data_IF_631986409754
#
_entry.id   IF_631986409754
#
_cell.length_a   1.000
_cell.length_b   1.000
_cell.length_c   1.000
_cell.angle_alpha   90.00
_cell.angle_beta   90.00
_cell.angle_gamma   90.00
#
_symmetry.space_group_name_H-M   'P 1'
#
loop_
_entity.id
_entity.type
_entity.pdbx_description
1 polymer ?
#
# COMPACT_ATOMS: atom_id res chain seq x y z
N UNK A 1 8.90 4.56 -43.73
CA UNK A 1 8.21 4.93 -43.02
C UNK A 1 8.63 3.93 -41.25
N UNK A 2 9.59 4.32 -40.48
CA UNK A 2 9.90 3.54 -39.34
C UNK A 2 8.30 3.43 -38.20
N UNK A 3 7.70 2.67 -38.02
CA UNK A 3 6.75 2.79 -37.08
C UNK A 3 7.78 2.25 -35.76
N UNK A 4 7.73 3.51 -34.90
CA UNK A 4 8.45 3.28 -33.25
C UNK A 4 7.16 2.68 -32.48
N UNK A 5 7.58 1.23 -32.36
CA UNK A 5 6.60 0.67 -31.06
C UNK A 5 7.12 1.60 -29.93
N UNK A 6 6.20 2.05 -29.64
CA UNK A 6 6.67 2.87 -27.98
C UNK A 6 6.43 1.74 -26.98
N UNK A 7 7.27 0.63 -26.97
CA UNK A 7 6.98 -0.16 -25.60
C UNK A 7 7.11 0.46 -24.60
N UNK A 8 5.40 0.48 -23.98
CA UNK A 8 5.00 1.43 -23.08
C UNK A 8 5.80 0.65 -21.51
N UNK A 9 7.00 0.89 -20.59
CA UNK A 9 7.45 0.74 -19.64
C UNK A 9 6.25 0.80 -18.81
N UNK A 10 5.35 -0.15 -17.73
CA UNK A 10 5.13 0.15 -16.95
C UNK A 10 5.42 -0.12 -15.44
N UNK A 11 6.08 1.11 -15.58
CA UNK A 11 6.81 1.86 -14.71
C UNK A 11 6.13 1.20 -12.74
N UNK A 12 5.80 -0.03 -12.26
CA UNK A 12 5.54 -0.02 -10.98
C UNK A 12 5.74 1.05 -9.89
N UNK A 13 5.01 1.85 -9.86
CA UNK A 13 4.73 3.02 -8.81
C UNK A 13 5.05 2.70 -7.25
N UNK A 14 5.75 1.59 -6.48
CA UNK A 14 5.50 1.01 -5.26
C UNK A 14 5.40 2.77 -4.86
N UNK A 15 4.57 3.18 -3.83
CA UNK A 15 4.47 3.99 -3.00
C UNK A 15 4.58 3.75 -1.40
N UNK A 16 4.68 4.05 -0.37
CA UNK A 16 4.61 3.92 1.37
C UNK A 16 3.00 4.11 1.65
N UNK A 17 2.48 3.73 2.76
CA UNK A 17 1.10 3.50 3.25
C UNK A 17 0.85 4.85 3.52
N UNK A 18 1.74 5.88 4.02
CA UNK A 18 2.24 7.02 4.70
C UNK A 18 1.42 8.02 3.52
N UNK A 19 2.44 7.75 2.28
CA UNK A 19 2.21 8.52 1.30
C UNK A 19 0.50 8.88 0.96
N UNK A 20 -0.34 8.00 1.18
CA UNK A 20 -1.78 8.12 1.20
C UNK A 20 -2.64 8.61 2.32
N UNK A 21 -1.94 9.05 3.43
CA UNK A 21 -2.30 9.94 4.34
C UNK A 21 -2.41 11.60 4.14
N UNK A 22 -3.77 12.06 4.25
CA UNK A 22 -3.90 13.60 4.10
C UNK A 22 -3.05 14.18 2.71
N UNK A 23 -3.31 13.10 1.49
CA UNK A 23 -3.10 13.14 0.32
C UNK A 23 -3.87 14.12 -0.33
N UNK A 24 -3.79 15.06 -0.88
CA UNK A 24 -5.03 15.98 -2.15
C UNK A 24 -5.93 15.20 -2.37
N UNK A 25 -6.72 15.37 -2.94
CA UNK A 25 -7.84 14.46 -3.97
C UNK A 25 -8.21 16.23 -5.09
N UNK A 26 -7.33 15.80 -6.36
CA UNK A 26 -7.74 16.46 -7.59
C UNK A 26 -8.59 16.34 -8.36
N UNK A 27 -9.97 17.20 -8.72
CA UNK A 27 -10.65 17.22 -9.91
C UNK A 27 -10.17 17.60 -11.24
N UNK A 28 -9.85 17.04 -12.32
CA UNK A 28 -10.00 17.38 -13.65
C UNK A 28 -10.77 18.15 -14.14
N UNK A 29 -11.93 18.46 -13.70
CA UNK A 29 -13.36 19.14 -13.96
C UNK A 29 -13.04 20.34 -13.19
N UNK A 30 -12.63 20.65 -12.38
CA UNK A 30 -12.67 21.91 -11.62
C UNK A 30 -11.17 22.21 -11.67
N UNK A 31 -10.16 21.66 -11.97
CA UNK A 31 -8.83 21.80 -12.01
C UNK A 31 -8.09 22.00 -10.91
N UNK A 32 -9.24 21.49 -9.26
CA UNK A 32 -8.60 22.35 -7.79
C UNK A 32 -8.95 20.93 -7.16
N UNK A 33 -8.32 21.39 -6.10
CA UNK A 33 -8.60 20.65 -4.52
C UNK A 33 -10.10 20.30 -4.19
N UNK A 34 -10.35 18.87 -4.22
CA UNK A 34 -11.76 18.55 -4.25
C UNK A 34 -11.95 18.21 -2.10
N UNK A 35 -10.86 17.11 -1.68
CA UNK A 35 -10.73 16.74 -0.33
C UNK A 35 -9.27 16.05 -0.67
N UNK A 36 -9.16 15.59 1.24
CA UNK A 36 -7.93 14.60 1.25
C UNK A 36 -8.16 13.43 1.77
N UNK A 37 -7.68 12.52 1.49
CA UNK A 37 -7.26 11.41 1.98
C UNK A 37 -7.38 10.99 3.17
N UNK A 38 -7.71 9.91 4.44
CA UNK A 38 -7.78 10.32 5.70
C UNK A 38 -7.04 9.18 6.21
N UNK A 39 -7.38 7.56 5.21
CA UNK A 39 -7.10 6.29 5.64
C UNK A 39 -7.87 5.55 4.50
N UNK A 40 -7.25 4.03 4.21
CA UNK A 40 -7.26 3.38 2.98
C UNK A 40 -8.47 2.38 3.60
N UNK A 41 -9.32 1.86 3.09
CA UNK A 41 -10.22 0.80 3.32
C UNK A 41 -9.41 -0.57 2.37
N UNK A 42 -8.75 -1.61 3.35
CA UNK A 42 -8.00 -2.33 3.01
C UNK A 42 -8.86 -4.03 2.75
N UNK A 43 -8.82 -4.36 1.91
CA UNK A 43 -9.76 -6.02 1.49
C UNK A 43 -8.77 -7.21 2.41
N UNK A 44 -9.17 -7.58 3.31
CA UNK A 44 -8.05 -8.66 4.26
C UNK A 44 -7.92 -9.72 3.36
N UNK A 45 -8.78 -10.12 2.14
CA UNK A 45 -8.93 -11.60 1.50
C UNK A 45 -7.72 -11.18 0.31
N UNK A 46 -7.69 -10.58 0.24
CA UNK A 46 -6.71 -10.04 -1.69
C UNK A 46 -5.35 -9.02 -1.52
N UNK A 47 -5.84 -7.77 0.50
CA UNK A 47 -4.95 -6.80 0.45
C UNK A 47 -4.78 -5.91 -1.20
N UNK A 48 -6.04 -5.27 -1.56
CA UNK A 48 -6.33 -4.41 -2.02
C UNK A 48 -6.99 -3.78 -1.52
N UNK A 49 -6.58 -2.03 -2.04
CA UNK A 49 -7.36 -1.15 -1.35
C UNK A 49 -8.28 -0.49 -2.19
N UNK A 50 -9.80 -0.87 -1.67
CA UNK A 50 -10.96 -0.81 -1.98
C UNK A 50 -10.98 0.82 -2.25
N UNK A 51 -10.79 1.64 -1.65
CA UNK A 51 -10.93 3.14 -1.12
C UNK A 51 -10.35 3.63 -0.33
N UNK A 52 -10.56 5.07 0.03
CA UNK A 52 -10.06 5.31 0.98
C UNK A 52 -11.09 6.58 1.44
N UNK A 53 -11.10 6.73 3.05
CA UNK A 53 -11.59 7.88 3.18
C UNK A 53 -11.33 8.91 3.22
N UNK A 54 -12.37 10.15 3.21
CA UNK A 54 -11.65 11.33 2.60
C UNK A 54 -12.82 12.35 3.10
N UNK A 55 -12.01 13.70 3.49
CA UNK A 55 -12.78 14.70 4.04
C UNK A 55 -13.33 15.61 2.74
N UNK A 56 -14.06 15.45 2.47
CA UNK A 56 -15.04 16.86 1.30
C UNK A 56 -14.48 17.92 1.99
N UNK A 57 -13.62 18.48 0.87
CA UNK A 57 -13.43 20.46 1.26
C UNK A 57 -14.64 20.97 1.23
N UNK A 58 -15.69 20.72 0.86
CA UNK A 58 -16.33 21.72 0.48
C UNK A 58 -17.85 21.55 1.82
N UNK A 59 -18.36 20.39 1.88
CA UNK A 59 -19.66 20.39 2.97
C UNK A 59 -18.69 19.66 4.27
N UNK A 60 -17.37 19.29 4.40
CA UNK A 60 -16.58 18.84 5.61
C UNK A 60 -17.06 17.57 6.34
N UNK A 61 -18.14 16.62 5.08
CA UNK A 61 -18.36 15.33 5.59
C UNK A 61 -17.11 14.55 5.26
N UNK A 62 -17.28 13.04 5.61
CA UNK A 62 -16.56 12.32 5.26
C UNK A 62 -17.23 11.28 3.91
N UNK A 63 -16.59 11.03 3.34
CA UNK A 63 -16.97 10.85 1.95
C UNK A 63 -16.25 9.24 1.66
N UNK A 64 -16.15 8.32 0.53
CA UNK A 64 -15.25 7.52 0.19
C UNK A 64 -14.83 7.55 -1.32
N UNK A 65 -13.28 7.86 -1.41
CA UNK A 65 -12.84 7.79 -2.84
C UNK A 65 -12.82 6.37 -2.86
N UNK A 66 -13.75 5.40 -3.95
CA UNK A 66 -13.24 4.36 -4.51
C UNK A 66 -12.10 3.92 -5.57
N UNK A 67 -11.18 3.39 -5.18
CA UNK A 67 -9.76 2.72 -5.75
C UNK A 67 -9.90 3.05 -7.42
N UNK A 68 -11.22 2.40 -7.92
CA UNK A 68 -11.81 2.09 -9.58
C UNK A 68 -12.04 3.89 -9.74
N UNK A 69 -12.51 5.14 -9.16
CA UNK A 69 -13.06 6.30 -9.55
C UNK A 69 -11.29 6.92 -9.80
N UNK A 70 -10.34 6.27 -8.70
CA UNK A 70 -8.99 7.28 -9.30
C UNK A 70 -7.91 6.97 -10.93
N UNK A 71 -8.22 8.10 -11.06
CA UNK A 71 -7.59 8.12 -12.45
C UNK A 71 -6.10 7.78 -12.71
N UNK A 72 -5.58 7.94 -11.49
CA UNK A 72 -3.95 8.14 -11.50
C UNK A 72 -3.09 8.99 -10.11
N UNK A 73 -2.38 8.36 -9.13
CA UNK A 73 -1.20 8.83 -7.87
C UNK A 73 -0.47 9.49 -8.68
N UNK A 74 -0.23 10.88 -8.53
CA UNK A 74 0.99 11.26 -8.69
C UNK A 74 1.65 12.16 -6.94
N UNK A 75 2.65 12.32 -7.46
CA UNK A 75 3.55 12.83 -6.10
C UNK A 75 2.93 13.62 -5.47
N UNK A 76 1.97 14.65 -5.78
CA UNK A 76 1.31 15.79 -4.77
C UNK A 76 -0.19 15.51 -4.58
N UNK A 77 -0.79 14.19 -5.61
CA UNK A 77 -1.90 14.10 -5.23
C UNK A 77 -2.61 12.88 -5.80
N UNK A 78 -4.12 12.61 -5.86
CA UNK A 78 -4.77 11.63 -6.57
C UNK A 78 -5.63 12.73 -7.18
N UNK A 79 -5.47 11.72 -8.59
CA UNK A 79 -6.75 12.66 -9.68
C UNK A 79 -8.16 11.69 -10.21
N UNK A 80 -8.80 12.20 -9.84
CA UNK A 80 -10.02 11.91 -10.18
C UNK A 80 -10.68 12.95 -11.33
N UNK A 81 -12.09 12.13 -11.89
CA UNK A 81 -12.61 13.10 -12.79
C UNK A 81 -13.30 14.62 -12.30
N UNK A 82 -14.06 14.28 -11.20
CA UNK A 82 -14.70 15.64 -10.54
C UNK A 82 -15.36 15.04 -8.82
N UNK A 83 -15.75 16.29 -8.45
CA UNK A 83 -16.08 15.41 -6.89
C UNK A 83 -17.13 14.36 -6.80
N UNK A 84 -18.36 14.47 -7.31
CA UNK A 84 -18.91 13.14 -7.61
C UNK A 84 -18.04 11.54 -7.54
N UNK A 85 -17.22 11.45 -7.96
CA UNK A 85 -16.23 10.25 -7.73
C UNK A 85 -16.18 10.28 -5.80
N UNK A 86 -16.29 11.23 -5.24
CA UNK A 86 -16.54 10.61 -3.50
C UNK A 86 -17.67 10.44 -2.97
N UNK A 87 -18.43 9.44 -2.71
CA UNK A 87 -19.59 8.54 -2.56
C UNK A 87 -20.04 8.86 -1.09
N UNK A 88 -21.05 8.89 -0.10
CA UNK A 88 -21.25 8.81 0.73
C UNK A 88 -21.09 7.51 1.09
N UNK A 89 -20.76 6.58 2.78
CA UNK A 89 -20.88 5.38 2.89
C UNK A 89 -21.92 4.45 2.59
N UNK A 90 -23.42 5.12 2.86
CA UNK A 90 -24.92 4.51 2.92
C UNK A 90 -24.97 4.09 1.31
N UNK A 91 -24.07 4.75 0.28
CA UNK A 91 -24.47 4.67 -1.37
C UNK A 91 -23.53 3.06 -1.64
N UNK A 92 -22.35 2.75 -0.31
CA UNK A 92 -21.81 1.72 -0.88
C UNK A 92 -22.02 0.53 -0.64
N UNK A 93 -23.25 -0.30 -0.87
CA UNK A 93 -23.90 -1.61 -0.27
C UNK A 93 -22.78 -2.37 -0.35
N UNK A 94 -22.31 -2.84 -1.46
CA UNK A 94 -21.31 -3.87 -1.98
C UNK A 94 -19.99 -3.72 -1.12
N UNK A 95 -19.25 -2.33 -0.24
CA UNK A 95 -18.28 -2.67 0.38
C UNK A 95 -18.34 -2.50 1.50
N UNK A 96 -19.98 -2.05 2.02
CA UNK A 96 -20.54 -2.39 3.38
C UNK A 96 -19.58 -3.69 4.36
N UNK A 97 -19.39 -4.75 4.11
CA UNK A 97 -19.05 -5.71 4.48
C UNK A 97 -16.86 -5.57 4.59
N UNK A 98 -16.52 -5.36 3.86
CA UNK A 98 -15.01 -5.33 4.15
C UNK A 98 -14.88 -3.93 5.19
N UNK A 99 -15.65 -2.65 4.82
CA UNK A 99 -15.92 -1.48 5.74
C UNK A 99 -15.83 -2.34 7.46
N UNK A 100 -16.77 -2.98 7.32
CA UNK A 100 -17.53 -3.48 9.02
C UNK A 100 -16.57 -4.50 9.59
N UNK A 101 -15.30 -5.15 8.80
CA UNK A 101 -14.47 -5.43 8.80
C UNK A 101 -13.72 -4.71 9.58
N UNK A 102 -13.10 -3.46 9.19
CA UNK A 102 -12.44 -2.35 10.02
C UNK A 102 -10.75 -2.86 9.97
N UNK A 103 -10.39 -3.12 8.70
CA UNK A 103 -9.13 -4.25 8.73
C UNK A 103 -7.65 -3.42 9.16
N UNK A 104 -6.72 -3.49 9.90
CA UNK A 104 -5.88 -2.90 9.96
C UNK A 104 -4.73 -3.96 9.79
N UNK A 105 -3.77 -3.51 8.57
CA UNK A 105 -2.61 -4.49 8.73
C UNK A 105 -1.51 -3.78 9.46
N UNK A 106 -1.59 -2.77 9.54
CA UNK A 106 -0.33 -1.56 10.76
C UNK A 106 -0.33 -2.23 11.93
N UNK A 107 0.58 -2.97 12.63
CA UNK A 107 0.88 -3.40 14.24
C UNK A 107 0.17 -4.86 14.34
N UNK A 108 -0.39 -5.75 13.19
CA UNK A 108 -0.18 -7.05 12.81
C UNK A 108 0.79 -8.10 13.44
N UNK A 109 0.91 -8.83 14.13
CA UNK A 109 2.24 -10.00 14.59
C UNK A 109 2.24 -10.75 13.30
N UNK A 110 3.78 -10.80 12.36
CA UNK A 110 3.82 -11.50 11.74
C UNK A 110 4.59 -12.92 12.10
N UNK A 111 4.38 -14.35 11.79
CA UNK A 111 4.42 -15.26 11.85
C UNK A 111 5.21 -15.93 10.97
N UNK A 112 5.83 -17.13 11.18
CA UNK A 112 6.16 -18.14 10.05
C UNK A 112 4.79 -19.31 10.03
N UNK A 113 4.95 -20.39 9.09
CA UNK A 113 3.88 -20.95 9.12
C UNK A 113 4.71 -22.09 10.10
N UNK A 114 5.69 -22.39 10.75
CA UNK A 114 6.28 -23.00 11.47
C UNK A 114 6.30 -22.12 13.15
N UNK A 115 5.54 -21.46 13.22
CA UNK A 115 4.79 -20.42 14.60
C UNK A 115 5.64 -19.39 14.74
N UNK A 116 7.38 -19.35 13.80
CA UNK A 116 8.36 -18.36 14.83
C UNK A 116 7.83 -17.16 14.28
N UNK A 117 8.08 -15.87 15.51
CA UNK A 117 7.82 -15.07 15.70
C UNK A 117 8.50 -14.18 14.52
N UNK A 118 8.38 -13.44 13.58
CA UNK A 118 9.20 -12.76 12.76
C UNK A 118 8.74 -11.51 13.21
N UNK A 119 8.29 -10.52 13.75
CA UNK A 119 7.73 -9.08 14.12
C UNK A 119 6.18 -8.27 14.32
N UNK A 120 6.39 -7.64 13.93
CA UNK A 120 4.63 -6.73 13.58
C UNK A 120 5.48 -5.50 12.61
N UNK A 121 4.47 -5.59 11.64
CA UNK A 121 3.77 -4.92 10.30
C UNK A 121 4.10 -3.50 11.01
N UNK A 122 5.02 -2.53 10.54
CA UNK A 122 5.17 -1.24 10.90
C UNK A 122 5.00 -0.52 9.36
N UNK A 123 5.13 -0.60 8.27
CA UNK A 123 4.26 -0.24 7.01
C UNK A 123 4.32 -1.09 5.86
N UNK A 124 3.64 -0.40 5.42
CA UNK A 124 3.67 -0.92 3.65
C UNK A 124 3.81 -0.54 2.32
N UNK A 125 4.05 -1.13 0.87
CA UNK A 125 3.67 -0.83 0.13
C UNK A 125 2.75 -1.01 -0.75
N UNK A 126 2.06 0.02 -1.54
CA UNK A 126 1.37 0.29 -2.34
C UNK A 126 1.65 0.08 -3.99
N UNK A 127 1.54 -0.59 -4.66
CA UNK A 127 1.09 -0.06 -5.94
C UNK A 127 0.36 0.66 -6.51
N UNK A 128 0.36 1.92 -6.73
CA UNK A 128 -0.50 3.14 -7.53
C UNK A 128 -1.16 2.89 -8.49
N UNK A 129 -0.72 1.82 -9.20
CA UNK A 129 -1.60 1.61 -10.28
C UNK A 129 -2.59 0.56 -10.52
N UNK A 130 -2.67 -0.21 -9.56
CA UNK A 130 -3.58 -1.54 -9.46
C UNK A 130 -4.33 -1.52 -8.06
N UNK A 131 -3.76 -0.69 -7.44
CA UNK A 131 -4.16 -0.33 -5.34
C UNK A 131 -4.20 -1.47 -4.66
N UNK A 132 -2.97 -2.83 -4.78
CA UNK A 132 -2.51 -4.09 -3.96
C UNK A 132 -1.57 -3.37 -3.48
N UNK A 133 -1.76 -3.67 -2.28
CA UNK A 133 -0.32 -4.02 -1.26
C UNK A 133 0.77 -5.18 -1.71
N UNK A 134 1.56 -4.82 -2.20
CA UNK A 134 2.77 -5.60 -2.59
C UNK A 134 3.98 -5.84 -1.58
N UNK A 135 4.13 -5.36 -0.76
CA UNK A 135 5.13 -5.59 -0.15
C UNK A 135 4.55 -5.20 1.89
N UNK A 136 5.42 -5.50 3.02
CA UNK A 136 5.08 -5.47 4.09
C UNK A 136 6.71 -5.36 4.97
N UNK A 137 6.28 -4.41 5.60
CA UNK A 137 8.24 -3.86 6.49
C UNK A 137 7.57 -4.34 8.07
N UNK A 138 8.49 -5.28 8.68
CA UNK A 138 8.42 -5.81 9.20
C UNK A 138 9.49 -5.29 10.06
N UNK A 139 8.86 -5.10 12.08
CA UNK A 139 9.98 -4.60 12.78
C UNK A 139 10.63 -5.93 13.79
N UNK A 140 11.47 -6.14 13.74
CA UNK A 140 11.98 -7.05 14.27
C UNK A 140 11.78 -7.08 15.73
N UNK A 141 12.00 -7.39 16.85
CA UNK A 141 12.19 -7.59 18.37
C UNK A 141 14.04 -7.76 18.17
N UNK A 142 14.26 -6.98 19.39
CA UNK A 142 15.40 -6.26 19.52
C UNK A 142 16.56 -7.55 19.90
N UNK A 143 15.78 -8.39 20.75
CA UNK A 143 16.56 -9.73 20.96
C UNK A 143 16.89 -10.47 20.18
N UNK A 144 16.42 -10.51 18.44
CA UNK A 144 16.90 -11.05 17.45
C UNK A 144 17.51 -10.72 16.61
N UNK A 145 17.66 -9.65 16.21
CA UNK A 145 18.51 -8.78 15.53
C UNK A 145 19.63 -7.61 16.67
N UNK A 146 21.12 -7.98 16.81
CA UNK A 146 21.46 -7.10 17.71
C UNK A 146 21.42 -5.45 16.91
N UNK A 147 21.24 -5.42 15.87
CA UNK A 147 21.11 -4.32 15.09
C UNK A 147 19.96 -3.24 14.76
N UNK A 148 18.78 -3.58 15.04
CA UNK A 148 17.21 -3.49 14.34
C UNK A 148 16.58 -3.67 13.20
N UNK A 149 16.83 -4.96 12.64
CA UNK A 149 16.62 -4.93 11.42
C UNK A 149 14.79 -4.57 10.90
N UNK A 150 14.77 -4.23 10.08
CA UNK A 150 13.76 -4.31 9.08
C UNK A 150 13.58 -4.90 7.84
N UNK A 151 12.50 -6.13 8.47
CA UNK A 151 12.17 -7.27 7.69
C UNK A 151 11.23 -7.09 5.98
N UNK A 152 11.58 -7.03 5.13
CA UNK A 152 10.80 -7.36 3.93
C UNK A 152 9.97 -8.43 3.37
N UNK A 153 8.44 -8.48 3.79
CA UNK A 153 7.70 -9.28 3.10
C UNK A 153 7.13 -9.30 1.77
N UNK A 154 7.26 -9.81 0.95
CA UNK A 154 6.71 -9.70 -0.77
C UNK A 154 5.39 -10.27 -0.34
N UNK A 155 4.05 -9.26 -1.03
CA UNK A 155 2.87 -10.16 -1.14
C UNK A 155 2.30 -11.74 -1.30
N UNK A 156 3.45 -12.39 -2.13
CA UNK A 156 3.30 -13.65 -2.72
C UNK A 156 3.81 -14.81 -1.17
N UNK A 157 4.66 -14.07 -0.29
CA UNK A 157 5.08 -15.28 0.48
C UNK A 157 4.28 -15.31 1.83
N UNK A 158 2.79 -14.37 1.51
CA UNK A 158 1.57 -14.66 2.50
C UNK A 158 0.63 -15.69 2.07
N UNK A 159 0.67 -16.30 3.23
CA UNK A 159 -0.26 -17.80 3.30
C UNK A 159 -1.53 -17.53 3.58
N UNK A 160 -1.66 -16.73 4.89
CA UNK A 160 -2.73 -16.35 5.60
C UNK A 160 -3.14 -15.43 6.14
N UNK A 161 -4.03 -14.25 6.46
CA UNK A 161 -4.07 -13.48 6.95
C UNK A 161 -5.71 -13.36 8.22
N UNK A 162 -5.25 -13.25 9.01
CA UNK A 162 -6.16 -13.12 10.51
C UNK A 162 -6.33 -11.94 11.33
N UNK A 163 -7.35 -11.91 11.83
CA UNK A 163 -7.46 -10.44 12.84
C UNK A 163 -6.20 -10.20 13.38
N UNK A 164 -5.91 -11.44 14.19
CA UNK A 164 -4.74 -11.32 14.99
C UNK A 164 -3.26 -11.28 14.71
N UNK A 165 -3.08 -12.10 13.30
CA UNK A 165 -1.70 -12.46 12.44
C UNK A 165 -2.00 -12.56 11.44
N UNK A 166 -0.49 -12.16 10.68
CA UNK A 166 -0.16 -12.78 9.20
C UNK A 166 0.64 -14.19 9.31
N UNK A 167 0.68 -14.81 8.60
CA UNK A 167 0.90 -16.17 8.49
C UNK A 167 1.86 -15.81 7.27
N UNK A 168 3.16 -16.38 7.11
CA UNK A 168 4.02 -16.38 5.95
C UNK A 168 4.90 -17.29 5.76
N UNK A 169 5.26 -17.80 4.12
CA UNK A 169 6.20 -18.72 3.94
C UNK A 169 7.48 -18.19 5.29
N UNK A 170 8.43 -18.92 5.04
CA UNK A 170 10.04 -18.59 5.88
C UNK A 170 10.36 -18.11 4.61
N UNK A 171 10.88 -16.21 4.88
CA UNK A 171 11.49 -15.59 3.94
C UNK A 171 12.80 -15.95 4.33
N UNK A 172 13.06 -16.43 2.48
CA UNK A 172 14.36 -16.31 2.23
C UNK A 172 15.11 -15.27 2.78
N UNK A 173 16.47 -15.49 3.85
CA UNK A 173 16.85 -14.30 4.64
C UNK A 173 17.63 -14.21 3.32
N UNK A 174 17.48 -12.91 2.33
CA UNK A 174 18.01 -12.40 1.88
C UNK A 174 19.45 -11.62 2.10
N UNK A 175 20.15 -12.09 2.75
CA UNK A 175 21.60 -11.65 3.07
C UNK A 175 21.92 -10.60 2.21
N UNK A 176 22.14 -9.23 2.50
CA UNK A 176 22.37 -7.97 1.85
C UNK A 176 23.56 -8.68 1.05
N UNK A 177 23.49 -8.97 -0.01
CA UNK A 177 24.59 -9.01 -1.11
C UNK A 177 25.01 -7.93 -1.85
N UNK A 178 25.64 -6.86 -0.53
CA UNK A 178 26.79 -6.56 -0.60
C UNK A 178 28.12 -7.28 -1.39
N UNK A 179 28.19 -7.55 -2.19
CA UNK A 179 29.63 -7.68 -3.12
C UNK A 179 30.54 -6.70 -3.31
N UNK A 180 31.83 -7.31 -2.24
CA UNK A 180 32.47 -6.24 -1.75
C UNK A 180 33.43 -5.57 -3.40
N UNK A 181 32.93 -4.63 -4.51
CA UNK A 181 33.21 -4.15 -5.03
C UNK A 181 35.39 -4.16 -4.98
N UNK A 182 35.51 -5.78 -6.20
CA UNK A 182 36.97 -5.68 -5.84
C UNK A 182 38.08 -4.63 -5.71
N UNK A 183 38.92 -4.03 -5.43
CA UNK A 183 39.89 -3.39 -5.34
C UNK A 183 40.53 -4.01 -7.03
N UNK A 184 41.05 -2.79 -7.77
CA UNK A 184 42.10 -3.32 -8.99
C UNK A 184 43.35 -3.70 -8.10
N UNK A 185 43.56 -4.94 -8.52
CA UNK A 185 45.38 -5.19 -7.90
C UNK A 185 46.47 -4.38 -9.20
N UNK A 186 46.77 -3.36 -8.08
CA UNK A 186 48.03 -2.71 -8.91
C UNK A 186 49.16 -3.71 -9.29
N UNK A 187 49.13 -3.73 -10.29
CA UNK A 187 50.84 -4.46 -10.82
C UNK A 187 52.27 -3.39 -10.54
#
# INVERSE_FOLDING_TARGET
MKSSLRVGYNVVMLQLSVSFINKPILSLRSGGEIGKTQGPIINPNNLHIEGFYCNDRFSKKQLILLSREIREVIGDGIIVNDHDAMTPESDLVRLRKIIDINFNILGKKVVTKHRVVLGKVNDYSVNSANMYIQKMYVTQPIMKSLKGGQLSIDRSQIIEITDKKIVVNNPDVYADDKQPVGAPATA
#
